data_IF_271079282022
#
_entry.id   IF_271079282022
#
_cell.length_a   1.000
_cell.length_b   1.000
_cell.length_c   1.000
_cell.angle_alpha   90.00
_cell.angle_beta   90.00
_cell.angle_gamma   90.00
#
_symmetry.space_group_name_H-M   'P 1'
#
loop_
_entity.id
_entity.type
_entity.pdbx_description
1 polymer ?
#
# COMPACT_ATOMS: atom_id res chain seq x y z
N UNK A 1 -0.95 -2.32 22.24
CA UNK A 1 -1.75 -3.85 22.57
C UNK A 1 -2.06 -4.40 20.90
N UNK A 2 -2.00 -5.85 20.74
CA UNK A 2 -2.48 -6.09 19.47
C UNK A 2 -4.46 -6.34 19.79
N UNK A 3 -4.59 -5.94 19.19
CA UNK A 3 -6.03 -5.63 18.84
C UNK A 3 -6.83 -6.79 19.16
N UNK A 4 -6.05 -7.87 18.70
CA UNK A 4 -6.49 -9.52 17.83
C UNK A 4 -6.10 -10.38 18.79
N UNK A 5 -5.64 -10.18 20.09
CA UNK A 5 -4.74 -11.01 21.07
C UNK A 5 -5.84 -12.08 21.44
N UNK A 6 -7.73 -12.34 21.28
CA UNK A 6 -8.52 -13.48 21.29
C UNK A 6 -8.49 -14.27 20.27
N UNK A 7 -7.98 -14.02 18.88
CA UNK A 7 -8.12 -14.31 17.34
C UNK A 7 -7.34 -15.98 17.77
N UNK A 8 -7.17 -16.81 16.67
CA UNK A 8 -6.16 -17.98 16.15
C UNK A 8 -5.73 -17.45 15.61
N UNK A 9 -3.63 -17.64 15.30
CA UNK A 9 -2.81 -16.82 14.92
C UNK A 9 -3.25 -16.74 13.42
N UNK A 10 -3.65 -17.47 12.98
CA UNK A 10 -3.84 -17.57 11.26
C UNK A 10 -4.92 -16.73 11.25
N UNK A 11 -6.22 -15.88 12.14
CA UNK A 11 -7.14 -15.14 11.62
C UNK A 11 -6.42 -13.22 12.22
N UNK A 12 -5.56 -13.51 13.32
CA UNK A 12 -4.95 -12.00 13.57
C UNK A 12 -3.88 -11.82 11.79
N UNK A 13 -3.43 -12.86 11.57
CA UNK A 13 -3.00 -12.43 10.31
C UNK A 13 -3.63 -11.50 8.95
N UNK A 14 -4.62 -12.31 8.62
CA UNK A 14 -5.51 -11.96 8.22
C UNK A 14 -6.42 -10.56 8.40
N UNK A 15 -6.55 -10.22 9.62
CA UNK A 15 -7.03 -9.17 10.22
C UNK A 15 -6.18 -8.10 10.28
N UNK A 16 -5.15 -8.42 10.54
CA UNK A 16 -3.68 -7.10 10.00
C UNK A 16 -3.52 -6.71 9.06
N UNK A 17 -3.86 -7.73 7.52
CA UNK A 17 -3.71 -7.71 6.30
C UNK A 17 -5.08 -6.79 5.88
N UNK A 18 -6.32 -7.59 6.01
CA UNK A 18 -7.71 -6.47 6.24
C UNK A 18 -7.18 -4.94 6.89
N UNK A 19 -6.89 -4.98 7.89
CA UNK A 19 -7.00 -3.65 8.24
C UNK A 19 -5.47 -2.73 7.75
N UNK A 20 -4.04 -3.14 7.30
CA UNK A 20 -3.38 -2.20 6.37
C UNK A 20 -4.13 -2.19 5.24
N UNK A 21 -4.82 -3.08 4.12
CA UNK A 21 -5.54 -2.51 3.14
C UNK A 21 -6.65 -1.33 3.31
N UNK A 22 -7.33 -1.47 4.41
CA UNK A 22 -8.72 -0.46 4.61
C UNK A 22 -7.90 0.74 4.93
N UNK A 23 -6.66 0.94 5.89
CA UNK A 23 -5.92 1.87 6.14
C UNK A 23 -5.28 2.63 4.54
N UNK A 24 -4.75 1.40 3.65
CA UNK A 24 -3.65 1.54 2.53
C UNK A 24 -5.21 3.04 1.59
N UNK A 25 -6.21 1.87 1.50
CA UNK A 25 -7.47 2.44 0.94
C UNK A 25 -7.87 3.75 1.18
N UNK A 26 -8.13 4.48 2.26
CA UNK A 26 -8.22 5.59 3.11
C UNK A 26 -7.61 6.10 2.73
N UNK A 27 -6.09 6.47 2.70
CA UNK A 27 -5.20 6.90 2.19
C UNK A 27 -5.13 7.47 0.57
N UNK A 28 -5.62 6.21 -0.14
CA UNK A 28 -5.62 6.25 -1.64
C UNK A 28 -7.01 7.75 -2.13
N UNK A 29 -8.36 7.31 -1.22
CA UNK A 29 -9.44 8.13 -1.08
C UNK A 29 -9.08 9.55 -0.59
N UNK A 30 -8.19 9.74 -0.08
CA UNK A 30 -7.86 10.98 0.87
C UNK A 30 -7.43 11.82 -0.76
N UNK A 31 -6.29 11.10 -1.53
CA UNK A 31 -5.84 11.55 -2.77
C UNK A 31 -6.51 12.09 -3.55
N UNK A 32 -7.72 11.52 -3.62
CA UNK A 32 -8.59 11.39 -4.68
C UNK A 32 -8.94 12.90 -5.35
N UNK A 33 -8.93 14.05 -4.50
CA UNK A 33 -8.80 15.70 -4.89
C UNK A 33 -7.23 16.27 -5.90
N UNK A 34 -6.96 15.55 -5.06
CA UNK A 34 -5.25 15.86 -5.67
C UNK A 34 -5.14 15.06 -7.11
N UNK A 35 -5.63 13.90 -7.32
CA UNK A 35 -5.39 13.27 -8.85
C UNK A 35 -6.65 13.81 -9.33
N UNK A 36 -8.08 14.46 -9.55
CA UNK A 36 -8.70 15.11 -9.40
C UNK A 36 -7.76 16.42 -10.55
N UNK A 37 -7.68 17.24 -9.56
CA UNK A 37 -7.01 18.45 -9.87
C UNK A 37 -5.90 18.00 -10.81
N UNK A 38 -4.67 17.62 -10.56
CA UNK A 38 -3.99 17.16 -11.36
C UNK A 38 -4.13 16.98 -13.00
N UNK A 39 -5.37 16.13 -13.00
CA UNK A 39 -5.82 15.52 -14.37
C UNK A 39 -6.33 17.10 -15.12
N UNK A 40 -6.91 18.25 -14.55
CA UNK A 40 -7.86 18.83 -14.86
C UNK A 40 -6.51 20.11 -15.11
N UNK A 41 -5.54 19.91 -14.47
CA UNK A 41 -4.44 21.52 -15.14
C UNK A 41 -3.48 21.01 -16.20
N UNK A 42 -3.15 19.70 -15.88
CA UNK A 42 -2.26 18.94 -16.87
C UNK A 42 -3.17 17.75 -17.88
N UNK A 43 -3.74 18.29 -18.90
CA UNK A 43 -4.57 17.33 -19.84
C UNK A 43 -3.54 16.87 -20.59
N UNK A 44 -2.13 17.17 -20.94
CA UNK A 44 -1.60 16.88 -21.68
C UNK A 44 -0.49 15.80 -21.32
N UNK A 45 -0.11 15.33 -19.52
CA UNK A 45 0.73 14.62 -19.39
C UNK A 45 0.17 12.89 -19.15
N UNK A 46 1.21 12.55 -20.10
CA UNK A 46 1.06 10.58 -20.21
C UNK A 46 0.28 9.97 -19.24
N UNK A 47 -0.07 9.03 -20.01
CA UNK A 47 -0.96 8.23 -18.63
C UNK A 47 0.12 7.47 -17.56
N UNK A 48 1.13 7.39 -18.15
CA UNK A 48 2.32 6.79 -17.33
C UNK A 48 3.05 7.77 -16.25
N UNK A 49 3.54 8.99 -16.48
CA UNK A 49 3.53 9.95 -15.68
C UNK A 49 2.30 9.99 -14.53
N UNK A 50 0.86 10.26 -14.58
CA UNK A 50 0.22 10.29 -13.92
C UNK A 50 0.04 9.25 -12.83
N UNK A 51 0.14 8.44 -13.32
CA UNK A 51 0.36 7.01 -12.16
C UNK A 51 1.21 7.04 -11.39
N UNK A 52 2.62 7.74 -11.97
CA UNK A 52 4.05 7.48 -10.97
C UNK A 52 3.64 8.83 -10.26
N UNK A 53 3.10 9.47 -10.49
CA UNK A 53 2.59 11.03 -9.98
C UNK A 53 1.60 10.60 -8.67
N UNK A 54 0.85 9.53 -9.00
CA UNK A 54 -0.16 9.46 -7.98
C UNK A 54 0.52 8.41 -7.21
N UNK A 55 0.92 7.31 -7.47
CA UNK A 55 1.84 6.58 -6.54
C UNK A 55 3.01 7.06 -5.76
N UNK A 56 3.81 8.38 -5.75
CA UNK A 56 4.60 9.22 -5.46
C UNK A 56 3.99 9.98 -4.16
N UNK A 57 2.51 10.31 -4.41
CA UNK A 57 1.81 11.06 -3.33
C UNK A 57 1.18 9.97 -2.27
N UNK A 58 0.56 8.86 -2.87
CA UNK A 58 0.58 7.68 -2.22
C UNK A 58 1.77 7.32 -0.96
N UNK A 59 2.68 6.85 -1.69
CA UNK A 59 3.87 6.32 -0.88
C UNK A 59 4.05 7.55 0.26
N UNK A 60 4.36 9.01 -0.31
CA UNK A 60 4.50 9.84 0.53
C UNK A 60 3.63 10.63 1.84
N UNK A 61 1.88 9.92 1.18
CA UNK A 61 1.33 9.99 2.21
C UNK A 61 0.96 8.76 3.33
N UNK A 62 1.07 7.58 2.59
CA UNK A 62 1.37 6.43 3.15
C UNK A 62 2.28 6.13 5.22
N UNK A 63 1.38 6.54 6.45
CA UNK A 63 2.37 6.09 7.73
C UNK A 63 3.18 5.25 7.30
N UNK A 64 4.65 5.56 8.19
CA UNK A 64 5.55 5.38 8.37
C UNK A 64 5.22 3.48 8.78
N UNK A 65 5.33 1.84 8.46
CA UNK A 65 4.99 0.71 8.67
C UNK A 65 5.59 0.53 10.34
N UNK A 66 5.94 1.70 10.74
CA UNK A 66 6.72 1.00 12.62
C UNK A 66 6.06 0.50 13.26
N UNK A 67 4.71 -0.13 13.03
CA UNK A 67 3.79 -0.99 13.88
C UNK A 67 2.88 -2.15 13.79
N UNK A 68 3.81 -3.02 12.93
CA UNK A 68 3.15 -4.53 13.00
C UNK A 68 4.22 -5.32 13.22
N UNK A 69 4.23 -5.66 14.44
CA UNK A 69 5.62 -6.66 14.80
C UNK A 69 6.03 -8.01 14.38
N UNK A 70 7.30 -7.71 13.90
CA UNK A 70 8.53 -9.13 13.92
C UNK A 70 7.37 -9.98 13.24
N UNK A 71 7.57 -9.84 11.89
CA UNK A 71 7.36 -11.11 10.76
C UNK A 71 8.66 -12.07 10.95
N UNK A 72 9.25 -12.79 12.18
CA UNK A 72 9.61 -13.93 12.01
C UNK A 72 9.48 -15.09 11.34
N UNK A 73 9.62 -15.37 10.42
CA UNK A 73 9.12 -16.75 9.87
C UNK A 73 8.87 -16.89 8.33
N UNK A 74 8.48 -15.85 7.56
CA UNK A 74 9.01 -15.53 6.07
C UNK A 74 9.74 -14.36 5.58
N UNK A 75 11.10 -14.90 5.39
CA UNK A 75 12.40 -13.91 4.79
C UNK A 75 11.85 -13.23 3.39
N UNK A 76 10.76 -12.72 3.52
CA UNK A 76 10.91 -11.03 2.43
C UNK A 76 11.99 -10.23 2.74
N UNK A 77 13.42 -10.33 2.48
CA UNK A 77 14.37 -9.65 2.74
C UNK A 77 13.86 -8.43 1.36
N UNK A 78 13.09 -7.57 2.52
CA UNK A 78 13.03 -5.93 2.05
C UNK A 78 13.98 -5.10 2.31
N UNK A 79 15.22 -5.33 1.78
CA UNK A 79 16.40 -4.80 1.84
C UNK A 79 16.59 -3.92 1.27
N UNK A 80 15.89 -2.49 1.56
CA UNK A 80 16.19 -1.19 0.78
C UNK A 80 17.49 -1.12 0.99
N UNK A 81 18.45 -1.11 0.23
CA UNK A 81 20.00 -0.88 -0.24
C UNK A 81 19.94 0.25 -1.48
N UNK A 82 20.38 0.96 -0.46
CA UNK A 82 20.70 2.42 -1.58
C UNK A 82 20.23 2.35 -3.14
N UNK A 83 19.50 3.59 -3.42
CA UNK A 83 19.81 4.54 -4.70
C UNK A 83 19.20 3.88 -5.69
N UNK A 84 18.20 2.73 -5.66
CA UNK A 84 17.53 1.92 -7.09
C UNK A 84 16.45 1.89 -6.98
N UNK A 85 15.47 2.16 -8.15
CA UNK A 85 14.16 1.86 -8.17
C UNK A 85 13.79 0.40 -8.08
N UNK A 86 12.68 0.22 -7.56
CA UNK A 86 11.97 -1.24 -7.75
C UNK A 86 10.54 -0.97 -8.32
N UNK A 87 10.01 -1.98 -9.60
CA UNK A 87 9.11 -1.76 -10.44
C UNK A 87 8.69 -3.62 -9.38
N UNK A 88 7.93 -3.83 -8.55
CA UNK A 88 7.18 -4.74 -8.35
C UNK A 88 6.46 -4.38 -6.85
N UNK A 89 5.05 -4.68 -7.32
CA UNK A 89 3.94 -4.96 -6.17
C UNK A 89 3.41 -6.08 -6.83
N UNK A 90 3.60 -7.37 -6.73
CA UNK A 90 2.99 -8.35 -7.88
C UNK A 90 1.18 -8.33 -7.15
N UNK A 91 0.41 -8.68 -8.33
CA UNK A 91 -0.60 -9.02 -8.08
C UNK A 91 -0.88 -9.87 -7.56
N UNK A 92 -2.11 -10.34 -6.24
CA UNK A 92 -2.63 -11.36 -5.69
C UNK A 92 -3.48 -11.31 -4.93
N UNK A 93 -4.44 -10.87 -6.04
CA UNK A 93 -6.06 -11.17 -6.10
C UNK A 93 -6.26 -11.92 -7.18
N UNK A 94 -6.50 -12.66 -7.82
CA UNK A 94 -7.53 -12.74 -9.08
C UNK A 94 -7.72 -14.34 -8.61
N UNK A 95 -8.21 -14.69 -7.32
CA UNK A 95 -9.14 -15.85 -7.37
C UNK A 95 -10.13 -15.81 -6.33
N UNK A 96 -10.72 -15.42 -6.08
CA UNK A 96 -12.03 -14.92 -5.05
C UNK A 96 -13.07 -13.98 -5.72
N UNK A 97 -13.47 -14.02 -7.05
CA UNK A 97 -14.77 -13.24 -7.35
C UNK A 97 -15.52 -14.10 -8.50
N UNK A 98 -15.96 -14.87 -8.10
CA UNK A 98 -16.81 -16.09 -8.73
C UNK A 98 -16.56 -17.20 -9.23
#
# INVERSE_FOLDING_TARGET
MNPYYNLPQEQRRIQQLVAQFNADEQVWRSLEGKRRRRRRLFPRLSAKLRKQLDLFDFAKARPPQDRVGLLRGLRVRLEYVNGQSPHAVAFAFSQLRK
#
